data_IF_728619941234
#
_entry.id   IF_728619941234
#
_cell.length_a   1.000
_cell.length_b   1.000
_cell.length_c   1.000
_cell.angle_alpha   90.00
_cell.angle_beta   90.00
_cell.angle_gamma   90.00
#
_symmetry.space_group_name_H-M   'P 1'
#
loop_
_entity.id
_entity.type
_entity.pdbx_description
1 polymer ?
#
# COMPACT_ATOMS: atom_id res chain seq x y z
N UNK A 1 -6.84 -5.74 -13.97
CA UNK A 1 -8.21 -7.45 -13.52
C UNK A 1 -7.02 -8.04 -12.39
N UNK A 2 -7.95 -8.26 -11.47
CA UNK A 2 -7.21 -9.06 -10.02
C UNK A 2 -6.69 -10.04 -10.45
N UNK A 3 -5.77 -10.56 -10.29
CA UNK A 3 -4.79 -11.93 -10.48
C UNK A 3 -4.48 -12.62 -8.99
N UNK A 4 -3.86 -13.75 -9.30
CA UNK A 4 -3.70 -14.92 -8.18
C UNK A 4 -3.13 -14.14 -7.07
N UNK A 5 -2.30 -13.80 -7.30
CA UNK A 5 -1.40 -12.80 -5.91
C UNK A 5 -2.43 -11.56 -5.56
N UNK A 6 -3.47 -10.86 -5.31
CA UNK A 6 -3.09 -9.36 -5.71
C UNK A 6 -4.32 -9.94 -4.24
N UNK A 7 -4.74 -10.24 -3.81
CA UNK A 7 -5.25 -10.99 -2.44
C UNK A 7 -4.46 -10.69 -1.46
N UNK A 8 -3.55 -11.71 -0.72
CA UNK A 8 -2.71 -12.38 -0.17
C UNK A 8 -1.36 -11.16 -0.43
N UNK A 9 -0.77 -10.36 -1.68
CA UNK A 9 -0.22 -9.12 -1.34
C UNK A 9 -1.19 -8.19 -1.02
N UNK A 10 -2.13 -7.80 -0.63
CA UNK A 10 -2.94 -6.66 -0.68
C UNK A 10 -2.90 -6.56 0.92
N UNK A 11 -3.36 -7.94 2.24
CA UNK A 11 -2.91 -8.54 3.49
C UNK A 11 -1.65 -8.09 3.69
N UNK A 12 -0.65 -8.29 2.64
CA UNK A 12 0.79 -8.64 3.56
C UNK A 12 1.11 -6.88 3.36
N UNK A 13 0.31 -5.97 2.62
CA UNK A 13 0.64 -4.62 2.27
C UNK A 13 0.08 -3.86 3.26
N UNK A 14 -1.22 -4.29 3.82
CA UNK A 14 -2.12 -4.00 4.86
C UNK A 14 -1.38 -3.79 5.79
N UNK A 15 -0.73 -5.20 6.41
CA UNK A 15 0.10 -5.51 7.90
C UNK A 15 1.38 -4.50 7.65
N UNK A 16 2.06 -4.67 6.73
CA UNK A 16 3.12 -3.82 6.88
C UNK A 16 2.94 -2.55 7.04
N UNK A 17 1.82 -1.31 6.37
CA UNK A 17 1.58 -0.09 6.70
C UNK A 17 0.81 0.08 7.86
N UNK A 18 0.28 -1.32 8.38
CA UNK A 18 -0.30 -1.24 10.24
C UNK A 18 1.06 -0.98 11.21
N UNK A 19 2.45 -1.90 10.41
CA UNK A 19 2.89 -2.22 11.48
C UNK A 19 3.82 -1.01 11.37
N UNK A 20 4.24 0.31 10.25
CA UNK A 20 5.16 1.05 10.34
C UNK A 20 4.07 2.34 10.72
N UNK A 21 2.94 2.39 11.09
CA UNK A 21 2.06 3.23 11.27
C UNK A 21 2.43 2.99 13.50
N UNK A 22 2.16 1.74 13.66
CA UNK A 22 2.38 1.65 14.90
C UNK A 22 3.48 1.97 15.57
N UNK A 23 4.51 1.69 14.62
CA UNK A 23 6.31 1.88 15.06
C UNK A 23 6.17 3.53 14.80
N UNK A 24 5.25 4.16 14.73
CA UNK A 24 5.16 5.52 14.41
C UNK A 24 6.52 6.08 13.93
N UNK A 25 6.59 5.42 12.51
CA UNK A 25 7.28 5.96 11.21
C UNK A 25 6.89 6.78 10.45
N UNK A 26 7.74 7.60 9.93
CA UNK A 26 7.32 8.42 8.22
C UNK A 26 5.99 7.74 7.53
N UNK A 27 5.49 7.94 7.83
CA UNK A 27 4.05 7.00 6.68
C UNK A 27 4.89 7.57 4.94
N UNK A 28 4.20 8.46 5.24
CA UNK A 28 4.46 9.46 3.81
C UNK A 28 6.08 9.07 2.97
N UNK A 29 6.77 9.18 3.69
CA UNK A 29 8.12 8.65 3.17
C UNK A 29 8.73 7.17 3.11
N UNK A 30 7.78 6.08 3.95
CA UNK A 30 8.13 4.57 3.99
C UNK A 30 7.30 4.20 2.92
N UNK A 31 5.97 4.40 2.38
CA UNK A 31 4.79 4.11 1.57
C UNK A 31 5.87 4.68 0.45
N UNK A 32 6.53 6.02 0.00
CA UNK A 32 6.74 5.99 -1.15
C UNK A 32 8.01 5.51 -1.21
N UNK A 33 8.96 5.52 -0.48
CA UNK A 33 10.01 4.65 -0.67
C UNK A 33 9.97 2.96 -0.67
N UNK A 34 8.15 2.29 -0.38
CA UNK A 34 8.33 1.14 -0.50
C UNK A 34 7.72 0.99 -1.79
N UNK A 35 6.69 2.21 -2.71
CA UNK A 35 6.12 2.42 -3.76
C UNK A 35 6.65 2.45 -5.20
N UNK A 36 8.21 3.10 -4.69
CA UNK A 36 9.28 3.71 -5.67
C UNK A 36 10.19 2.61 -5.65
N UNK A 37 10.37 1.68 -4.94
CA UNK A 37 11.48 0.99 -4.41
C UNK A 37 11.78 -0.19 -6.14
N UNK A 38 12.53 -0.86 -5.98
CA UNK A 38 13.03 -2.34 -6.85
C UNK A 38 12.04 -3.49 -6.52
N UNK A 39 12.08 -3.55 -5.15
CA UNK A 39 11.59 -4.37 -4.49
C UNK A 39 9.81 -4.58 -5.46
N UNK A 40 9.44 -3.29 -5.22
CA UNK A 40 8.13 -2.78 -5.86
C UNK A 40 7.85 -3.25 -7.38
N UNK A 41 9.06 -2.36 -8.14
CA UNK A 41 8.62 -3.10 -9.54
C UNK A 41 8.74 -4.32 -10.08
N UNK A 42 9.87 -5.57 -9.03
CA UNK A 42 9.43 -6.67 -9.17
C UNK A 42 7.83 -7.83 -9.08
N UNK A 43 7.28 -6.70 -8.19
CA UNK A 43 5.92 -6.98 -7.34
C UNK A 43 5.57 -6.72 -8.57
N UNK A 44 5.38 -5.40 -9.45
CA UNK A 44 4.64 -5.18 -10.76
C UNK A 44 5.20 -5.76 -11.82
N UNK A 45 6.00 -7.15 -12.33
CA UNK A 45 6.45 -7.81 -13.10
C UNK A 45 5.82 -8.64 -12.30
N UNK A 46 5.27 -9.07 -11.38
CA UNK A 46 4.80 -10.39 -10.78
C UNK A 46 5.35 -11.52 -10.84
N UNK A 47 7.23 -11.45 -10.42
CA UNK A 47 7.98 -12.34 -9.64
C UNK A 47 7.42 -13.11 -8.45
N UNK A 48 6.75 -13.94 -8.40
CA UNK A 48 6.39 -15.10 -7.93
C UNK A 48 6.70 -14.73 -6.13
N UNK A 49 8.57 -15.23 -6.00
CA UNK A 49 9.33 -14.66 -4.50
C UNK A 49 9.04 -13.68 -4.26
N UNK A 50 8.63 -12.20 -4.72
CA UNK A 50 8.44 -10.92 -4.27
C UNK A 50 6.98 -10.80 -4.07
N UNK A 51 5.98 -11.35 -4.39
CA UNK A 51 4.33 -11.24 -4.38
C UNK A 51 4.33 -12.43 -3.37
N UNK A 52 5.26 -13.18 -3.06
CA UNK A 52 4.44 -13.89 -1.87
C UNK A 52 5.55 -13.61 -0.73
N UNK A 53 5.99 -12.57 -0.60
CA UNK A 53 7.21 -12.05 0.56
C UNK A 53 5.95 -11.86 1.79
N UNK A 54 6.19 -11.95 2.75
CA UNK A 54 5.28 -12.05 4.04
C UNK A 54 5.53 -10.65 4.72
N UNK A 55 4.46 -9.70 5.50
CA UNK A 55 5.18 -8.28 5.87
C UNK A 55 6.66 -7.59 6.33
N UNK A 56 7.16 -9.23 7.31
CA UNK A 56 7.64 -8.45 7.89
C UNK A 56 9.48 -8.63 6.99
N UNK A 57 8.98 -9.56 6.20
CA UNK A 57 10.07 -9.95 5.10
C UNK A 57 10.43 -8.96 4.12
N UNK A 58 9.22 -7.98 3.56
CA UNK A 58 9.07 -6.60 3.14
C UNK A 58 9.63 -5.55 4.19
N UNK A 59 9.33 -5.57 5.45
CA UNK A 59 10.22 -4.48 6.31
C UNK A 59 11.31 -4.50 6.25
N UNK A 60 11.81 -5.37 6.36
CA UNK A 60 13.30 -5.78 6.21
C UNK A 60 14.20 -5.13 5.24
N UNK A 61 14.05 -4.51 3.79
CA UNK A 61 13.96 -4.32 2.85
C UNK A 61 14.32 -2.80 2.74
N UNK A 62 13.51 -2.19 3.64
CA UNK A 62 13.56 -0.27 3.99
C UNK A 62 14.07 0.23 5.23
N UNK A 63 14.60 0.63 4.88
CA UNK A 63 15.62 1.54 6.48
C UNK A 63 14.28 2.39 7.16
N UNK A 64 14.22 2.01 8.40
CA UNK A 64 12.85 2.95 9.15
C UNK A 64 13.25 4.38 8.92
N UNK A 65 12.30 5.25 8.34
CA UNK A 65 12.57 7.36 8.69
C UNK A 65 11.54 6.79 9.87
N UNK A 66 11.92 7.84 11.24
CA UNK A 66 10.87 8.13 12.61
C UNK A 66 10.32 9.03 11.56
N UNK A 67 9.01 9.42 12.43
CA UNK A 67 7.94 10.22 12.06
C UNK A 67 7.47 10.67 13.35
N UNK A 68 6.68 11.80 13.20
CA UNK A 68 6.43 12.31 14.33
C UNK A 68 4.97 12.86 14.52
N UNK A 69 4.24 12.56 13.28
CA UNK A 69 2.42 12.23 12.67
C UNK A 69 2.07 10.87 13.80
N UNK A 70 0.74 10.88 14.00
CA UNK A 70 0.16 9.87 14.62
C UNK A 70 -0.77 9.37 13.77
N UNK A 71 -0.95 8.28 13.08
CA UNK A 71 -1.66 7.70 11.80
C UNK A 71 -2.69 6.55 12.93
N UNK A 72 -4.03 6.62 12.11
CA UNK A 72 -4.57 5.13 12.52
C UNK A 72 -4.25 4.10 12.21
N UNK A 73 -3.92 2.63 12.79
CA UNK A 73 -3.25 1.61 12.13
C UNK A 73 -4.50 0.84 11.60
N UNK A 74 -5.54 0.72 11.69
CA UNK A 74 -6.50 0.19 11.29
C UNK A 74 -7.11 0.97 9.72
N UNK A 75 -6.19 2.35 9.66
CA UNK A 75 -6.97 2.97 8.05
C UNK A 75 -5.25 2.71 7.37
N UNK A 76 -4.21 2.80 7.61
CA UNK A 76 -3.16 2.58 7.46
C UNK A 76 -3.03 1.35 7.20
N UNK A 77 -3.55 -0.03 7.91
CA UNK A 77 -3.73 -1.32 7.26
C UNK A 77 -4.37 -1.75 5.79
N UNK A 78 -5.57 -0.55 5.82
CA UNK A 78 -6.97 -0.21 4.53
C UNK A 78 -6.16 0.08 3.74
N UNK A 79 -5.29 0.77 4.02
CA UNK A 79 -4.45 1.64 2.77
C UNK A 79 -3.90 0.59 2.01
N UNK A 80 -2.78 -0.05 2.81
CA UNK A 80 -1.98 -1.15 1.79
C UNK A 80 -2.67 -1.96 1.27
N UNK A 81 -3.64 -2.49 1.81
CA UNK A 81 -4.97 -3.14 0.72
C UNK A 81 -5.57 -2.00 -0.75
N UNK A 82 -6.04 -1.36 -0.32
CA UNK A 82 -6.66 -0.24 -1.50
C UNK A 82 -5.33 0.07 -2.29
N UNK A 83 -3.98 0.66 -2.12
CA UNK A 83 -3.52 0.52 -2.71
C UNK A 83 -3.20 -0.04 -3.93
N UNK A 84 -2.76 -1.74 -3.79
CA UNK A 84 -3.09 -3.03 -4.19
C UNK A 84 -3.88 -3.11 -5.02
N UNK A 85 -5.11 -3.08 -4.73
CA UNK A 85 -6.03 -3.02 -5.24
C UNK A 85 -6.29 -2.15 -6.42
N UNK A 86 -6.05 -0.96 -5.97
CA UNK A 86 -5.82 0.35 -7.36
C UNK A 86 -5.34 0.10 -7.69
N UNK A 87 -4.16 -0.65 -8.14
CA UNK A 87 -2.80 -0.73 -8.85
C UNK A 87 -3.21 -2.29 -9.71
N UNK A 88 -4.24 -3.24 -9.33
CA UNK A 88 -4.82 -4.10 -10.13
C UNK A 88 -6.07 -3.53 -11.22
N UNK A 89 -6.88 -2.44 -10.12
CA UNK A 89 -7.83 -2.28 -11.58
C UNK A 89 -6.78 -1.32 -12.14
N UNK A 90 -6.33 -0.16 -12.30
CA UNK A 90 -5.48 0.36 -13.07
C UNK A 90 -4.58 0.01 -14.20
N UNK A 91 -4.03 -0.99 -13.36
CA UNK A 91 -2.60 -1.41 -14.84
C UNK A 91 -1.76 -0.88 -14.77
N UNK A 92 -1.57 0.40 -13.57
CA UNK A 92 -0.55 1.06 -13.27
C UNK A 92 0.54 0.70 -12.87
N UNK A 93 1.85 1.09 -12.75
CA UNK A 93 2.70 0.61 -11.91
C UNK A 93 3.00 1.57 -10.44
N UNK A 94 3.13 0.62 -9.31
CA UNK A 94 3.48 1.19 -8.38
C UNK A 94 3.75 2.79 -7.76
N UNK A 95 4.68 2.30 -8.73
CA UNK A 95 5.48 4.38 -8.88
C UNK A 95 4.62 5.17 -9.39
N UNK A 96 3.50 5.01 -10.23
CA UNK A 96 2.91 5.96 -11.30
C UNK A 96 1.45 6.06 -9.99
N UNK A 97 1.29 4.61 -9.40
CA UNK A 97 0.00 5.07 -8.62
C UNK A 97 0.46 5.79 -7.15
N UNK A 98 1.96 5.86 -6.25
CA UNK A 98 2.00 6.78 -5.46
C UNK A 98 2.30 8.05 -6.07
N UNK A 99 2.61 8.23 -7.26
CA UNK A 99 2.81 9.45 -7.91
C UNK A 99 1.50 10.63 -8.14
N UNK A 100 0.42 9.89 -8.30
CA UNK A 100 -0.86 9.69 -8.93
C UNK A 100 -1.66 10.09 -7.18
N UNK A 101 -1.80 9.27 -6.61
CA UNK A 101 -2.20 9.14 -5.42
C UNK A 101 -1.69 8.87 -4.00
N UNK A 102 -0.84 10.24 -3.73
CA UNK A 102 0.27 10.45 -2.69
C UNK A 102 -0.45 9.80 -0.79
N UNK A 103 0.04 9.35 -0.45
CA UNK A 103 -0.23 9.23 0.81
C UNK A 103 -1.17 9.37 1.79
N UNK A 104 -0.54 11.07 1.59
CA UNK A 104 -1.39 11.86 2.55
C UNK A 104 -2.45 12.33 2.32
N UNK A 105 -3.34 12.38 0.71
CA UNK A 105 -4.11 12.63 0.36
C UNK A 105 -5.22 11.66 0.28
N UNK A 106 -4.48 10.34 0.37
CA UNK A 106 -5.55 9.29 0.43
C UNK A 106 -5.96 8.77 1.71
N UNK A 107 -5.32 9.07 3.16
CA UNK A 107 -5.31 9.09 3.72
C UNK A 107 -6.60 9.89 4.21
N UNK A 108 -6.78 11.07 4.58
CA UNK A 108 -7.81 11.79 4.36
C UNK A 108 -8.96 11.52 4.05
N UNK A 109 -8.66 11.20 2.89
CA UNK A 109 -9.71 10.60 2.09
C UNK A 109 -10.59 9.15 2.74
N UNK A 110 -9.53 8.35 3.33
CA UNK A 110 -9.75 7.13 4.04
C UNK A 110 -11.10 7.08 5.04
N UNK A 111 -11.17 8.06 5.91
CA UNK A 111 -11.77 8.37 6.91
C UNK A 111 -13.22 8.27 5.97
N UNK A 112 -13.46 7.90 5.05
CA UNK A 112 -14.95 8.12 3.91
C UNK A 112 -15.19 6.80 3.18
N UNK A 113 -13.42 6.42 2.43
CA UNK A 113 -13.82 5.55 1.89
C UNK A 113 -13.72 3.97 2.63
N UNK A 114 -13.56 3.69 3.60
CA UNK A 114 -13.54 2.66 4.67
C UNK A 114 -14.00 2.06 4.82
N UNK A 115 -15.57 2.79 4.93
CA UNK A 115 -16.54 2.19 5.25
C UNK A 115 -17.36 1.63 3.33
N UNK A 116 -16.19 1.62 2.47
CA UNK A 116 -17.09 1.21 1.31
C UNK A 116 -16.23 -0.30 0.70
N UNK A 117 -17.09 -1.45 0.24
CA UNK A 117 -16.22 -2.36 -0.20
C UNK A 117 -15.18 -1.97 -0.91
N UNK A 118 -13.65 -3.00 -1.15
CA UNK A 118 -12.36 -2.45 -1.09
C UNK A 118 -12.96 -2.08 -2.93
N UNK A 119 -13.54 -3.41 -3.47
CA UNK A 119 -13.81 -2.45 -5.51
C UNK A 119 -14.32 -1.55 -5.34
N UNK A 120 -15.06 -0.90 -4.25
CA UNK A 120 -16.04 0.14 -4.44
C UNK A 120 -15.24 1.31 -4.79
N UNK A 121 -14.73 1.18 -3.25
CA UNK A 121 -13.72 2.73 -3.24
C UNK A 121 -12.80 2.85 -4.17
N UNK A 122 -11.80 1.88 -4.70
CA UNK A 122 -11.00 1.71 -5.67
C UNK A 122 -11.51 2.43 -7.05
N UNK A 123 -13.21 2.03 -7.70
CA UNK A 123 -13.86 2.60 -8.29
C UNK A 123 -14.27 3.66 -8.58
N UNK A 124 -14.54 4.17 -7.40
CA UNK A 124 -14.72 6.08 -6.88
C UNK A 124 -13.81 6.64 -7.19
N UNK A 125 -12.62 6.02 -6.91
CA UNK A 125 -11.14 7.59 -6.86
C UNK A 125 -10.55 7.00 -8.59
N UNK A 126 -10.69 5.58 -8.83
CA UNK A 126 -10.26 5.87 -10.39
C UNK A 126 -10.96 5.69 -11.60
N UNK A 127 -12.15 5.63 -11.50
CA UNK A 127 -13.41 5.39 -12.44
C UNK A 127 -13.99 7.08 -12.19
#
# INVERSE_FOLDING_TARGET
>A
MKDYYTDDLAEETGRLFFHWAEDHLDMDKMITQYMSSHFRENVDKRYAKFCTQMWYEMAEQFESVQGDAEYDVVLCDWLGNFYTYLQAYTGKSSKEIIGQYPFQEMYMKSNVLHDLDMELAVKKVAG
#
